data_IF_857405322334
#
_entry.id   IF_857405322334
#
_cell.length_a   1.000
_cell.length_b   1.000
_cell.length_c   1.000
_cell.angle_alpha   90.00
_cell.angle_beta   90.00
_cell.angle_gamma   90.00
#
_symmetry.space_group_name_H-M   'P 1'
#
loop_
_entity.id
_entity.type
_entity.pdbx_description
1 polymer ?
#
# COMPACT_ATOMS: atom_id res chain seq x y z
N UNK A 1 25.94 11.65 -24.56
CA UNK A 1 26.01 10.72 -23.37
C UNK A 1 24.48 10.95 -22.78
N UNK A 2 23.68 10.41 -23.28
CA UNK A 2 22.56 10.87 -22.91
C UNK A 2 21.48 9.69 -21.90
N UNK A 3 21.36 10.39 -21.20
CA UNK A 3 19.90 10.24 -20.00
C UNK A 3 19.92 8.81 -19.73
N UNK A 4 20.02 8.18 -18.31
CA UNK A 4 19.12 7.42 -17.42
C UNK A 4 18.60 7.84 -16.30
N UNK A 5 17.69 8.65 -16.67
CA UNK A 5 16.37 9.22 -16.01
C UNK A 5 15.80 8.39 -15.91
N UNK A 6 15.80 7.85 -14.24
CA UNK A 6 14.65 6.50 -13.82
C UNK A 6 13.83 7.42 -13.32
N UNK A 7 13.17 7.06 -13.81
CA UNK A 7 11.67 7.88 -13.68
C UNK A 7 11.43 7.51 -12.10
N UNK A 8 10.70 8.27 -11.29
CA UNK A 8 10.46 8.03 -9.97
C UNK A 8 8.70 7.76 -9.68
N UNK A 9 8.21 6.84 -10.61
CA UNK A 9 7.08 6.40 -10.50
C UNK A 9 7.06 5.41 -9.22
N UNK A 10 6.27 5.14 -8.24
CA UNK A 10 5.99 3.70 -7.94
C UNK A 10 6.41 2.36 -8.79
N UNK A 11 6.88 1.57 -8.31
CA UNK A 11 7.74 0.37 -9.41
C UNK A 11 6.47 -0.33 -9.34
N UNK A 12 4.96 1.26 -10.08
CA UNK A 12 4.41 -0.28 -10.00
C UNK A 12 2.78 0.51 -10.77
N UNK A 13 1.76 0.18 -11.69
CA UNK A 13 0.88 1.35 -11.83
C UNK A 13 -0.19 1.90 -11.13
N UNK A 14 -0.02 3.18 -10.89
CA UNK A 14 -0.72 4.38 -10.09
C UNK A 14 -2.52 3.88 -10.04
N UNK A 15 -2.70 3.64 -11.29
CA UNK A 15 -4.26 3.48 -11.57
C UNK A 15 -4.69 2.08 -10.56
N UNK A 16 -4.27 0.97 -10.48
CA UNK A 16 -5.02 -0.21 -9.91
C UNK A 16 -4.47 -0.20 -8.16
N UNK A 17 -3.92 0.69 -7.46
CA UNK A 17 -3.50 1.11 -6.32
C UNK A 17 -4.37 2.18 -5.95
N UNK A 18 -4.62 2.99 -6.98
CA UNK A 18 -6.18 4.31 -6.77
C UNK A 18 -6.98 3.85 -6.49
N UNK A 19 -7.48 2.46 -7.11
CA UNK A 19 -8.74 1.49 -7.53
C UNK A 19 -8.82 0.76 -6.09
N UNK A 20 -7.63 0.01 -5.87
CA UNK A 20 -7.84 -0.87 -4.33
C UNK A 20 -8.19 0.17 -3.32
N UNK A 21 -7.32 1.33 -3.17
CA UNK A 21 -7.67 2.50 -2.30
C UNK A 21 -9.25 2.60 -2.30
N UNK A 22 -9.58 3.23 -3.25
CA UNK A 22 -11.46 3.62 -3.58
C UNK A 22 -12.11 2.39 -2.89
N UNK A 23 -11.64 1.17 -3.11
CA UNK A 23 -12.57 0.07 -2.78
C UNK A 23 -12.49 0.07 -1.49
N UNK A 24 -11.52 -0.20 -0.68
CA UNK A 24 -11.40 -0.10 0.94
C UNK A 24 -12.07 0.76 1.54
N UNK A 25 -11.85 2.55 0.86
CA UNK A 25 -12.37 3.62 1.39
C UNK A 25 -13.96 3.24 1.91
N UNK A 26 -14.54 3.08 0.20
CA UNK A 26 -15.80 2.89 0.09
C UNK A 26 -16.59 1.93 1.32
N UNK A 27 -15.75 0.87 1.35
CA UNK A 27 -16.24 -0.55 1.97
C UNK A 27 -16.10 0.13 3.65
N UNK A 28 -14.72 0.70 3.79
CA UNK A 28 -15.05 1.43 5.52
C UNK A 28 -16.25 2.50 5.57
N UNK A 29 -16.52 2.93 4.84
CA UNK A 29 -17.50 3.90 4.81
C UNK A 29 -19.14 3.24 5.34
N UNK A 30 -19.23 2.33 4.52
CA UNK A 30 -20.91 1.75 4.34
C UNK A 30 -20.80 0.59 5.50
N UNK A 31 -19.58 0.28 5.84
CA UNK A 31 -19.95 -0.58 7.12
C UNK A 31 -19.52 -2.36 6.85
N UNK A 32 -19.52 -2.39 5.55
CA UNK A 32 -18.60 -3.77 4.91
C UNK A 32 -17.42 -4.06 5.74
N UNK A 33 -16.49 -3.63 5.99
CA UNK A 33 -15.14 -4.20 6.52
C UNK A 33 -15.87 -3.57 8.11
N UNK A 34 -14.48 -4.22 9.07
CA UNK A 34 -14.62 -4.14 10.53
C UNK A 34 -14.34 -2.70 10.35
N UNK A 35 -14.66 -1.94 11.58
CA UNK A 35 -14.39 -0.64 11.44
C UNK A 35 -12.65 -0.40 11.81
N UNK A 36 -12.16 1.06 11.63
CA UNK A 36 -11.03 1.45 11.99
C UNK A 36 -10.40 1.31 13.27
N UNK A 37 -9.31 1.09 13.71
CA UNK A 37 -8.78 0.49 15.08
C UNK A 37 -8.72 2.58 15.53
N UNK A 38 -8.58 2.50 17.02
CA UNK A 38 -8.71 3.68 17.62
C UNK A 38 -7.57 4.60 16.76
N UNK A 39 -7.19 6.06 16.70
CA UNK A 39 -6.49 7.02 16.34
C UNK A 39 -5.01 6.59 16.98
N UNK A 40 -4.90 5.92 18.09
CA UNK A 40 -3.79 5.60 18.39
C UNK A 40 -3.02 5.07 18.09
N UNK A 41 -3.69 3.67 17.76
CA UNK A 41 -3.25 2.40 17.24
C UNK A 41 -2.74 2.55 15.83
N UNK A 42 -3.74 3.44 15.21
CA UNK A 42 -3.40 4.20 13.95
C UNK A 42 -1.80 4.63 13.86
N UNK A 43 -1.99 6.08 14.44
CA UNK A 43 -0.80 6.57 14.73
C UNK A 43 0.89 6.05 14.77
N UNK A 44 0.45 4.92 15.75
CA UNK A 44 1.33 3.86 15.98
C UNK A 44 2.26 3.04 14.57
N UNK A 45 0.94 2.46 13.83
CA UNK A 45 1.21 1.94 12.90
C UNK A 45 1.65 2.58 11.85
N UNK A 46 1.22 4.04 11.57
CA UNK A 46 1.80 5.17 10.80
C UNK A 46 3.56 5.25 10.96
N UNK A 47 3.76 5.62 12.27
CA UNK A 47 4.98 5.66 12.35
C UNK A 47 5.83 4.50 12.46
N UNK A 48 5.39 3.40 12.24
CA UNK A 48 6.11 2.20 12.22
C UNK A 48 6.09 2.13 10.66
N UNK A 49 5.46 2.31 9.57
CA UNK A 49 5.10 2.38 8.34
C UNK A 49 6.72 3.18 8.32
N UNK A 50 6.34 4.60 8.85
CA UNK A 50 7.58 5.68 8.37
C UNK A 50 9.16 5.09 8.93
N UNK A 51 9.23 4.73 9.69
CA UNK A 51 10.39 4.04 10.36
C UNK A 51 11.08 2.77 9.72
N UNK A 52 10.50 1.80 8.61
CA UNK A 52 10.33 0.70 7.94
C UNK A 52 10.98 1.60 6.41
N UNK A 53 9.85 2.46 6.15
CA UNK A 53 10.12 3.05 5.20
C UNK A 53 11.83 4.14 4.63
N UNK A 54 11.83 4.08 5.45
CA UNK A 54 13.80 4.97 6.02
C UNK A 54 14.27 3.97 5.79
N UNK A 55 14.80 3.05 6.46
CA UNK A 55 15.28 1.78 6.43
C UNK A 55 15.21 0.73 5.32
N UNK A 56 14.27 1.15 4.57
CA UNK A 56 13.88 0.29 3.21
C UNK A 56 14.66 1.37 1.64
N UNK A 57 14.87 2.34 2.15
CA UNK A 57 14.59 3.03 0.68
C UNK A 57 15.49 4.82 1.28
N UNK A 58 16.37 4.76 2.16
CA UNK A 58 16.92 5.73 2.50
C UNK A 58 16.37 7.19 3.04
N UNK A 59 16.82 7.91 3.71
CA UNK A 59 16.75 9.71 3.95
C UNK A 59 15.99 10.50 2.56
N UNK A 60 15.80 9.49 1.55
CA UNK A 60 16.09 10.42 -0.19
C UNK A 60 14.44 11.43 0.56
N UNK A 61 14.29 12.59 0.45
CA UNK A 61 13.11 13.45 0.61
C UNK A 61 12.07 13.21 -1.07
N UNK A 62 12.35 12.19 -1.49
CA UNK A 62 11.56 11.79 -2.66
C UNK A 62 11.09 10.51 -2.53
N UNK A 63 11.53 9.56 -1.15
CA UNK A 63 11.01 8.10 -1.25
C UNK A 63 9.99 8.30 -0.08
N UNK A 64 9.09 9.60 0.52
CA UNK A 64 8.50 9.43 1.63
C UNK A 64 6.86 8.98 1.50
N UNK A 65 6.45 8.70 0.26
CA UNK A 65 5.16 7.82 -0.45
C UNK A 65 5.24 6.26 -1.13
N UNK A 66 6.74 6.16 -1.10
CA UNK A 66 6.88 5.04 -1.91
C UNK A 66 6.56 3.75 -1.32
N UNK A 67 5.61 2.87 -1.87
CA UNK A 67 5.40 1.94 -1.49
C UNK A 67 5.26 0.79 -2.52
N UNK A 68 5.54 -0.12 -1.96
CA UNK A 68 5.86 -1.67 -2.68
C UNK A 68 4.72 -2.18 -3.00
N UNK A 69 4.30 -2.14 -4.33
CA UNK A 69 3.06 -2.52 -4.98
C UNK A 69 2.41 -3.68 -4.76
N UNK A 70 3.30 -4.66 -4.57
CA UNK A 70 2.33 -5.71 -4.17
C UNK A 70 2.44 -6.43 -2.97
N UNK A 71 3.21 -6.31 -1.98
CA UNK A 71 2.45 -6.26 -1.00
C UNK A 71 1.97 -4.94 -0.45
N UNK A 72 1.75 -4.09 -0.59
CA UNK A 72 0.63 -2.81 -0.49
C UNK A 72 -1.15 -3.49 -1.34
N UNK A 73 -1.26 -3.68 -2.22
CA UNK A 73 -2.26 -4.90 -2.82
C UNK A 73 -2.46 -5.82 -1.89
N UNK A 74 -1.57 -6.76 -2.08
CA UNK A 74 -1.81 -7.96 -1.30
C UNK A 74 -2.53 -7.57 0.29
N UNK A 75 -1.73 -6.82 1.26
CA UNK A 75 -2.86 -5.71 2.50
C UNK A 75 -4.20 -5.38 1.97
N UNK A 76 -4.06 -4.85 1.50
CA UNK A 76 -5.72 -4.00 0.19
C UNK A 76 -6.64 -5.02 0.48
N UNK A 77 -6.32 -6.09 -0.32
CA UNK A 77 -6.86 -7.48 -0.88
C UNK A 77 -7.25 -8.53 0.38
N UNK A 78 -6.14 -8.52 1.01
CA UNK A 78 -6.80 -8.79 2.21
C UNK A 78 -7.60 -8.62 3.42
N UNK A 79 -7.60 -7.59 3.42
CA UNK A 79 -8.49 -6.70 4.17
C UNK A 79 -10.03 -6.80 3.47
N UNK A 80 -10.01 -6.67 2.01
CA UNK A 80 -11.38 -6.94 1.44
C UNK A 80 -11.72 -8.12 1.37
N UNK A 81 -11.41 -8.76 1.81
CA UNK A 81 -11.44 -10.51 1.36
C UNK A 81 -11.44 -10.54 -0.29
N UNK A 82 -10.63 -9.96 -0.78
CA UNK A 82 -10.47 -10.67 -2.36
C UNK A 82 -8.58 -10.54 -2.55
N UNK A 83 -8.03 -11.38 -1.77
CA UNK A 83 -6.73 -11.96 -1.76
C UNK A 83 -6.90 -13.05 -2.57
N UNK A 84 -6.49 -13.87 -3.55
CA UNK A 84 -6.83 -15.09 -4.26
C UNK A 84 -5.96 -16.06 -3.81
N UNK A 85 -5.55 -15.61 -3.06
CA UNK A 85 -4.45 -16.73 -2.06
C UNK A 85 -3.18 -17.67 -3.04
N UNK A 86 -2.02 -17.75 -2.78
CA UNK A 86 -1.11 -18.35 -3.92
C UNK A 86 -1.72 -19.85 -3.94
N UNK A 87 -2.52 -20.59 -3.01
CA UNK A 87 -2.93 -21.83 -3.84
C UNK A 87 -3.98 -21.76 -4.77
N UNK A 88 -4.95 -20.79 -5.19
CA UNK A 88 -6.04 -20.77 -6.20
C UNK A 88 -5.38 -20.30 -7.48
N UNK A 89 -4.14 -19.95 -7.46
CA UNK A 89 -3.24 -19.57 -8.63
C UNK A 89 -2.47 -20.35 -9.17
N UNK A 90 -2.66 -22.00 -8.75
CA UNK A 90 -1.40 -22.91 -9.28
C UNK A 90 -2.59 -24.42 -9.05
N UNK A 91 -3.52 -23.85 -9.23
CA UNK A 91 -4.44 -25.25 -9.54
C UNK A 91 -5.56 -25.06 -10.85
#
# INVERSE_FOLDING_TARGET
MFHSFKPNNPLGALMPISEMQCRFLVSTWIGKLKPLPSAETMEIEIQRHKDQMVQHHGQAARHTIQVDYAPYCDQMAKALGCYPGRKALVE
#
